data_IF_938644812420
#
_entry.id   IF_938644812420
#
_cell.length_a   1.000
_cell.length_b   1.000
_cell.length_c   1.000
_cell.angle_alpha   90.00
_cell.angle_beta   90.00
_cell.angle_gamma   90.00
#
_symmetry.space_group_name_H-M   'P 1'
#
loop_
_entity.id
_entity.type
_entity.pdbx_description
1 polymer ?
#
# COMPACT_ATOMS: atom_id res chain seq x y z
N UNK A 1 19.10 -20.78 -0.97
CA UNK A 1 18.25 -19.87 -0.74
C UNK A 1 18.19 -18.48 -1.01
N UNK A 2 17.03 -17.79 -0.93
CA UNK A 2 17.06 -16.20 -1.79
C UNK A 2 15.82 -15.79 -1.27
N UNK A 3 15.35 -14.49 -0.70
CA UNK A 3 14.26 -13.98 -0.54
C UNK A 3 13.97 -12.89 -1.82
N UNK A 4 13.13 -12.59 -2.14
CA UNK A 4 12.45 -12.52 -3.25
C UNK A 4 11.37 -11.51 -2.97
N UNK A 5 11.10 -9.92 -3.43
CA UNK A 5 10.10 -9.44 -3.54
C UNK A 5 9.31 -9.93 -5.14
N UNK A 6 7.33 -10.29 -4.68
CA UNK A 6 7.31 -11.14 -5.89
C UNK A 6 5.97 -9.41 -6.42
N UNK A 7 5.72 -9.06 -5.19
CA UNK A 7 4.68 -7.60 -5.63
C UNK A 7 4.50 -7.03 -4.32
N UNK A 8 4.84 -5.76 -4.92
CA UNK A 8 4.29 -4.54 -3.86
C UNK A 8 3.14 -3.87 -4.17
N UNK A 9 2.44 -3.20 -2.92
CA UNK A 9 0.83 -2.09 -2.79
C UNK A 9 1.55 -0.91 -2.42
N UNK A 10 0.86 -0.17 -1.96
CA UNK A 10 0.86 1.22 -1.22
C UNK A 10 0.46 0.31 0.49
N UNK A 11 0.58 -0.79 0.89
CA UNK A 11 0.15 -1.20 1.77
C UNK A 11 0.53 -2.38 2.21
N UNK A 12 1.44 -3.01 1.03
CA UNK A 12 1.49 -4.46 1.66
C UNK A 12 2.67 -4.99 0.45
N UNK A 13 3.12 -5.90 0.82
CA UNK A 13 4.12 -6.63 -0.09
C UNK A 13 4.27 -8.56 0.25
N UNK A 14 4.49 -8.53 -1.27
CA UNK A 14 4.44 -10.07 -1.06
C UNK A 14 5.81 -10.15 -1.26
N UNK A 15 6.57 -11.29 -0.67
CA UNK A 15 7.85 -11.85 -0.75
C UNK A 15 8.13 -13.55 -0.80
N UNK A 16 9.10 -13.89 -1.82
CA UNK A 16 8.90 -15.17 -2.09
C UNK A 16 10.35 -15.47 -1.38
N UNK A 17 10.14 -17.08 -0.40
CA UNK A 17 11.97 -17.35 0.47
C UNK A 17 11.90 -18.48 -0.41
N UNK A 18 12.64 -18.64 -1.11
CA UNK A 18 13.16 -19.56 -2.26
C UNK A 18 13.68 -20.87 -1.00
N UNK A 19 13.72 -21.82 -1.18
CA UNK A 19 14.23 -22.83 -0.26
C UNK A 19 14.41 -24.15 -1.39
N UNK A 20 14.95 -23.69 -2.43
CA UNK A 20 15.34 -24.78 -3.62
C UNK A 20 14.78 -25.75 -4.18
N UNK A 21 13.47 -24.79 -4.65
CA UNK A 21 12.36 -25.68 -5.50
C UNK A 21 11.05 -26.24 -4.46
N UNK A 22 11.40 -26.42 -3.44
CA UNK A 22 10.05 -26.88 -2.39
C UNK A 22 8.85 -25.65 -2.22
N UNK A 23 7.33 -26.48 -2.13
CA UNK A 23 6.62 -25.15 -2.59
C UNK A 23 5.83 -25.33 -0.94
N UNK A 24 6.77 -25.53 0.49
CA UNK A 24 6.25 -25.48 1.54
C UNK A 24 7.88 -26.10 2.28
N UNK A 25 8.53 -25.00 2.59
CA UNK A 25 9.25 -24.96 3.92
C UNK A 25 8.64 -25.84 5.12
N UNK A 26 9.08 -26.96 5.30
CA UNK A 26 8.71 -27.69 6.78
C UNK A 26 9.46 -26.70 7.93
N UNK A 27 10.10 -25.92 7.55
CA UNK A 27 11.09 -25.18 8.71
C UNK A 27 10.83 -23.36 8.76
N UNK A 28 10.12 -23.10 9.93
CA UNK A 28 9.57 -21.67 9.77
C UNK A 28 10.88 -20.78 10.04
N UNK A 29 10.44 -19.79 9.50
CA UNK A 29 11.96 -18.57 9.30
C UNK A 29 10.90 -17.19 10.10
N UNK A 30 11.97 -16.47 10.40
CA UNK A 30 11.00 -15.15 10.68
C UNK A 30 11.91 -14.13 9.80
N UNK A 31 10.49 -13.14 9.44
CA UNK A 31 11.12 -12.00 8.70
C UNK A 31 11.32 -10.64 9.44
N UNK A 32 11.96 -9.99 9.35
CA UNK A 32 12.16 -8.70 9.74
C UNK A 32 11.84 -7.69 8.80
N UNK A 33 10.82 -6.54 9.35
CA UNK A 33 11.00 -5.32 8.63
C UNK A 33 11.76 -4.27 9.17
N UNK A 34 13.09 -3.78 8.33
CA UNK A 34 13.77 -2.62 8.51
C UNK A 34 14.44 -3.20 10.17
N UNK A 35 14.76 -4.25 10.03
CA UNK A 35 15.53 -5.05 10.77
C UNK A 35 14.53 -5.28 12.78
N UNK A 36 13.69 -5.00 12.20
CA UNK A 36 12.53 -5.66 13.64
C UNK A 36 11.78 -6.65 12.94
N UNK A 37 11.65 -7.53 14.22
CA UNK A 37 10.39 -8.85 13.87
C UNK A 37 8.93 -8.36 13.55
N UNK A 38 9.04 -8.82 12.34
CA UNK A 38 7.37 -8.77 11.71
C UNK A 38 7.16 -10.12 12.02
N UNK A 39 7.07 -11.35 11.81
CA UNK A 39 6.77 -13.00 12.34
C UNK A 39 7.27 -14.11 12.02
N UNK A 40 6.89 -15.03 12.12
CA UNK A 40 7.37 -16.11 11.56
C UNK A 40 6.55 -16.71 10.25
N UNK A 41 6.65 -17.31 9.79
CA UNK A 41 6.39 -18.08 8.47
C UNK A 41 6.79 -19.71 8.33
N UNK A 42 6.42 -20.83 7.59
CA UNK A 42 6.56 -21.56 6.92
C UNK A 42 6.32 -21.87 5.17
N UNK A 43 5.57 -20.43 5.30
CA UNK A 43 4.89 -20.10 3.72
C UNK A 43 6.72 -19.57 2.90
N UNK A 44 6.73 -20.85 1.66
CA UNK A 44 7.33 -20.18 0.45
C UNK A 44 7.16 -18.58 0.27
N UNK A 45 5.55 -18.50 -0.09
CA UNK A 45 5.52 -16.87 -0.21
C UNK A 45 4.37 -16.61 0.72
N UNK A 46 4.50 -15.38 1.25
CA UNK A 46 4.41 -14.70 2.39
C UNK A 46 4.06 -13.06 1.74
N UNK A 47 2.50 -12.97 2.31
CA UNK A 47 2.13 -11.00 1.97
C UNK A 47 2.55 -10.37 3.56
N UNK A 48 2.95 -9.22 3.70
CA UNK A 48 3.40 -8.26 4.34
C UNK A 48 2.41 -7.10 4.48
N UNK A 49 1.71 -7.24 5.58
CA UNK A 49 0.64 -6.17 5.50
C UNK A 49 0.70 -4.99 6.69
N UNK A 50 0.33 -4.15 7.10
CA UNK A 50 0.21 -2.86 7.77
C UNK A 50 1.39 -1.70 7.20
N UNK A 51 1.70 -2.07 6.02
CA UNK A 51 2.76 -1.04 5.71
C UNK A 51 2.08 -0.06 5.30
N UNK A 52 3.21 1.65 5.44
CA UNK A 52 2.53 2.85 4.42
C UNK A 52 3.27 3.22 3.47
N UNK A 53 2.08 3.87 2.81
CA UNK A 53 1.93 4.22 1.49
C UNK A 53 3.39 5.23 1.25
N UNK A 54 3.90 5.35 0.29
CA UNK A 54 5.24 6.22 -0.15
C UNK A 54 6.68 6.16 0.53
N UNK A 55 6.99 4.24 1.27
CA UNK A 55 7.88 4.61 1.77
C UNK A 55 8.98 3.46 2.23
N UNK A 56 10.56 3.49 2.32
CA UNK A 56 11.57 2.71 1.97
C UNK A 56 11.30 1.90 3.19
N UNK A 57 11.03 0.16 2.34
CA UNK A 57 11.53 -0.70 3.56
C UNK A 57 12.40 -1.90 2.90
N UNK A 58 13.41 -2.68 4.11
CA UNK A 58 14.18 -3.80 3.87
C UNK A 58 13.86 -4.91 4.41
N UNK A 59 12.93 -5.92 3.82
CA UNK A 59 12.82 -7.22 4.34
C UNK A 59 13.82 -8.15 4.37
N UNK A 60 14.40 -8.52 5.52
CA UNK A 60 15.49 -9.82 5.50
C UNK A 60 14.55 -10.99 6.42
N UNK A 61 15.19 -12.34 5.93
CA UNK A 61 14.43 -13.13 6.60
C UNK A 61 15.76 -14.18 6.80
N UNK A 62 15.25 -14.37 8.29
CA UNK A 62 16.21 -15.51 9.39
C UNK A 62 15.97 -16.60 9.52
N UNK A 63 16.55 -17.62 9.11
CA UNK A 63 16.44 -19.34 9.05
C UNK A 63 17.88 -19.59 9.17
N UNK A 64 17.47 -20.80 10.62
CA UNK A 64 18.41 -21.31 11.03
C UNK A 64 19.86 -20.58 11.23
N UNK A 65 19.78 -19.53 11.60
CA UNK A 65 20.76 -18.07 12.37
C UNK A 65 21.71 -17.65 11.63
N UNK A 66 21.35 -17.91 9.94
CA UNK A 66 21.56 -17.17 8.94
C UNK A 66 20.54 -16.01 8.57
N UNK A 67 20.86 -14.53 8.39
CA UNK A 67 20.16 -13.77 7.21
C UNK A 67 20.48 -13.97 6.02
N UNK A 68 18.81 -14.16 4.86
CA UNK A 68 18.57 -14.05 4.00
C UNK A 68 18.53 -11.98 3.51
N UNK A 69 18.66 -11.56 1.91
CA UNK A 69 18.30 -10.06 1.76
C UNK A 69 19.63 -9.53 2.14
N UNK A 70 18.73 -8.10 2.44
CA UNK A 70 18.04 -7.32 2.40
C UNK A 70 17.26 -7.27 0.69
N UNK A 71 15.66 -7.51 1.12
CA UNK A 71 15.23 -7.20 -0.32
C UNK A 71 14.77 -5.64 0.22
N UNK A 72 15.12 -4.83 -0.80
CA UNK A 72 14.52 -3.47 -0.56
C UNK A 72 13.89 -2.69 -1.38
N UNK A 73 12.98 -1.97 -0.99
CA UNK A 73 11.85 -1.56 -1.83
C UNK A 73 11.10 -0.16 -1.60
N UNK A 74 10.22 0.21 -1.88
CA UNK A 74 9.58 1.83 -2.16
C UNK A 74 7.73 1.20 -2.24
N UNK A 75 7.32 1.42 -1.25
CA UNK A 75 5.43 1.05 -1.23
C UNK A 75 5.08 2.10 -1.97
N UNK A 76 4.21 1.83 -3.06
CA UNK A 76 3.27 2.24 -3.79
C UNK A 76 2.84 3.49 -3.35
N UNK A 77 2.81 4.79 -4.27
CA UNK A 77 2.25 6.11 -3.46
C UNK A 77 0.49 5.83 -3.71
N UNK A 78 0.31 6.18 -2.53
CA UNK A 78 -1.34 6.09 -2.74
C UNK A 78 -1.92 7.60 -2.43
N UNK A 79 -3.09 8.20 -3.59
CA UNK A 79 -3.64 9.29 -3.51
C UNK A 79 -4.68 9.58 -3.18
N UNK A 80 -4.66 10.59 -1.97
CA UNK A 80 -6.38 11.08 -1.34
C UNK A 80 -7.24 11.40 -2.21
N UNK A 81 -8.41 10.87 -2.46
CA UNK A 81 -9.31 11.39 -3.50
C UNK A 81 -10.43 12.02 -2.53
N UNK A 82 -10.74 12.72 -2.92
CA UNK A 82 -11.66 14.10 -2.50
C UNK A 82 -13.02 14.48 -3.46
N UNK A 83 -14.03 13.72 -2.66
CA UNK A 83 -15.40 13.27 -3.60
C UNK A 83 -16.47 14.94 -3.61
N UNK A 84 -16.64 15.99 -4.42
CA UNK A 84 -17.14 16.63 -4.27
C UNK A 84 -18.24 16.94 -3.55
N UNK A 85 -19.34 15.88 -4.01
CA UNK A 85 -20.53 15.37 -3.54
C UNK A 85 -20.46 15.14 -1.72
N UNK A 86 -19.09 15.16 -0.99
CA UNK A 86 -19.29 14.62 0.50
C UNK A 86 -18.80 16.58 0.42
N UNK A 87 -18.21 17.35 0.22
CA UNK A 87 -18.91 18.91 0.48
C UNK A 87 -19.97 19.60 0.20
N UNK A 88 -20.69 18.66 0.02
CA UNK A 88 -22.09 19.29 -0.37
C UNK A 88 -22.52 19.39 -1.42
N UNK A 89 -22.07 18.90 -3.03
CA UNK A 89 -22.68 18.98 -4.09
C UNK A 89 -23.58 18.29 -4.14
N UNK A 90 -24.78 18.76 -5.25
CA UNK A 90 -25.79 17.86 -5.42
C UNK A 90 -25.74 17.08 -7.12
N UNK A 91 -24.81 17.89 -7.89
CA UNK A 91 -25.26 16.97 -9.18
C UNK A 91 -26.29 17.36 -9.81
N UNK A 92 -27.49 18.15 -9.19
CA UNK A 92 -28.94 17.95 -10.06
C UNK A 92 -29.17 19.08 -10.67
N UNK A 93 -28.07 19.80 -11.43
CA UNK A 93 -28.22 20.76 -12.37
C UNK A 93 -28.88 22.21 -11.44
N UNK A 94 -29.60 21.80 -10.41
CA UNK A 94 -30.75 22.78 -9.74
C UNK A 94 -29.84 23.81 -8.97
N UNK A 95 -29.24 23.02 -7.98
CA UNK A 95 -28.26 23.55 -6.76
C UNK A 95 -26.95 24.21 -7.29
N UNK A 96 -26.65 25.47 -7.09
CA UNK A 96 -25.61 25.87 -7.01
C UNK A 96 -24.42 25.01 -6.07
N UNK A 97 -23.29 24.49 -6.85
CA UNK A 97 -22.02 23.76 -6.71
C UNK A 97 -21.37 24.19 -6.14
N UNK A 98 -21.01 25.46 -6.74
CA UNK A 98 -19.70 26.60 -6.53
C UNK A 98 -18.94 26.04 -5.43
N UNK A 99 -19.09 26.33 -4.35
CA UNK A 99 -18.92 26.14 -3.02
C UNK A 99 -18.25 25.27 -2.33
N UNK A 100 -19.72 24.38 -3.05
CA UNK A 100 -18.80 22.89 -2.56
C UNK A 100 -17.58 22.16 -3.25
N UNK A 101 -17.90 22.54 -4.24
CA UNK A 101 -16.65 22.64 -5.30
C UNK A 101 -15.33 22.96 -5.23
N UNK A 102 -15.30 24.11 -5.16
CA UNK A 102 -14.25 25.05 -4.13
C UNK A 102 -13.89 24.94 -2.64
N UNK A 103 -14.77 24.28 -2.37
CA UNK A 103 -14.13 23.67 -0.87
C UNK A 103 -13.34 22.18 -1.12
N UNK A 104 -13.75 21.54 -1.52
CA UNK A 104 -13.25 20.36 -2.04
C UNK A 104 -11.51 20.73 -2.53
N UNK A 105 -11.35 21.51 -3.46
CA UNK A 105 -9.92 21.75 -4.28
C UNK A 105 -9.32 22.81 -2.91
N UNK A 106 -10.05 23.52 -2.16
CA UNK A 106 -9.34 24.16 -1.04
C UNK A 106 -8.50 22.91 0.05
N UNK A 107 -9.38 21.87 -0.03
CA UNK A 107 -9.30 21.34 1.40
C UNK A 107 -8.35 20.06 0.66
N UNK A 108 -7.56 20.02 -0.60
CA UNK A 108 -6.96 18.98 -1.36
C UNK A 108 -5.86 18.96 -0.71
N UNK A 109 -4.89 18.22 -0.24
CA UNK A 109 -3.43 18.21 0.00
C UNK A 109 -2.90 17.91 -1.39
N UNK A 110 -1.46 18.18 -1.30
CA UNK A 110 -0.44 17.81 -2.37
C UNK A 110 -0.83 16.74 -2.98
N UNK A 111 -0.23 16.13 -3.58
CA UNK A 111 -0.85 15.13 -4.67
C UNK A 111 -2.19 14.13 -4.11
N UNK A 112 -2.91 15.23 -3.94
CA UNK A 112 -4.26 14.24 -3.94
C UNK A 112 -5.56 14.40 -5.19
N UNK A 113 -6.33 14.01 -5.15
CA UNK A 113 -7.31 14.10 -6.67
C UNK A 113 -9.10 14.73 -5.87
N UNK A 114 -9.42 15.29 -7.03
CA UNK A 114 -10.78 15.66 -6.60
C UNK A 114 -11.60 15.12 -7.49
N UNK A 115 -12.53 14.39 -6.94
CA UNK A 115 -13.53 13.28 -7.49
C UNK A 115 -14.60 14.41 -8.45
N UNK A 116 -15.22 14.46 -9.46
CA UNK A 116 -16.44 15.00 -9.38
C UNK A 116 -17.17 13.78 -10.36
N UNK A 117 -18.39 12.98 -9.50
CA UNK A 117 -19.07 12.30 -9.75
C UNK A 117 -20.23 12.28 -11.20
N UNK A 118 -20.45 11.53 -11.69
CA UNK A 118 -21.53 11.76 -13.12
C UNK A 118 -22.35 12.33 -12.32
N UNK A 119 -22.92 13.24 -13.10
CA UNK A 119 -24.31 14.57 -12.70
C UNK A 119 -23.84 15.71 -13.51
N UNK A 120 -24.92 16.75 -13.48
CA UNK A 120 -24.91 17.72 -13.73
C UNK A 120 -25.05 19.21 -12.70
N UNK A 121 -23.54 19.82 -13.01
CA UNK A 121 -23.26 20.61 -11.72
C UNK A 121 -23.26 22.21 -11.94
N UNK A 122 -24.17 22.66 -11.30
CA UNK A 122 -24.43 23.99 -11.52
C UNK A 122 -23.18 24.96 -10.73
N UNK A 123 -22.60 25.30 -11.65
CA UNK A 123 -21.50 26.38 -10.94
C UNK A 123 -21.66 27.92 -11.78
#
# INVERSE_FOLDING_TARGET
MELKLVIKTGRSAVVEFDDGGKYYSKEEYTLLINGEEYGKTEKVVTTIYGLKPDTEYKITAVYAGKEYGPVEFKTDYEYVTLNVREFGAYGDGEHDDTNAIQCAIMAAPKDSRVLVPEGVYKI
#
